data_IF_482678801974
#
_entry.id   IF_482678801974
#
_cell.length_a   1.000
_cell.length_b   1.000
_cell.length_c   1.000
_cell.angle_alpha   90.00
_cell.angle_beta   90.00
_cell.angle_gamma   90.00
#
_symmetry.space_group_name_H-M   'P 1'
#
loop_
_entity.id
_entity.type
_entity.pdbx_description
1 polymer ?
#
# COMPACT_ATOMS: atom_id res chain seq x y z
N UNK A 1 -24.06 1.63 3.86
CA UNK A 1 -23.04 1.34 2.88
C UNK A 1 -21.26 1.70 3.20
N UNK A 2 -21.24 2.59 3.57
CA UNK A 2 -19.84 3.46 3.65
C UNK A 2 -18.73 2.38 3.75
N UNK A 3 -19.67 2.19 5.25
CA UNK A 3 -18.25 1.12 6.01
C UNK A 3 -17.96 0.06 5.53
N UNK A 4 -17.92 -0.64 4.65
CA UNK A 4 -17.81 -1.67 3.51
C UNK A 4 -16.60 -0.70 2.65
N UNK A 5 -16.76 0.25 2.26
CA UNK A 5 -15.50 1.06 1.84
C UNK A 5 -14.77 1.60 2.12
N UNK A 6 -14.49 1.74 3.62
CA UNK A 6 -14.09 2.20 5.43
C UNK A 6 -12.92 1.06 5.20
N UNK A 7 -13.64 -0.01 5.40
CA UNK A 7 -12.38 -1.52 5.30
C UNK A 7 -11.97 -1.88 4.02
N UNK A 8 -11.94 -1.68 2.61
CA UNK A 8 -11.45 -1.71 1.71
C UNK A 8 -10.21 -0.99 1.16
N UNK A 9 -11.04 0.50 1.86
CA UNK A 9 -9.84 1.55 2.15
C UNK A 9 -8.62 0.93 2.81
N UNK A 10 -8.97 0.29 4.29
CA UNK A 10 -8.17 0.32 4.98
C UNK A 10 -7.11 -1.51 4.58
N UNK A 11 -7.59 -2.10 4.29
CA UNK A 11 -7.05 -3.44 3.43
C UNK A 11 -6.40 -2.72 2.26
N UNK A 12 -6.47 -1.65 1.33
CA UNK A 12 -5.30 -1.00 0.41
C UNK A 12 -4.18 -0.89 1.12
N UNK A 13 -4.66 0.05 1.75
CA UNK A 13 -3.44 0.50 2.92
C UNK A 13 -2.55 -0.60 3.65
N UNK A 14 -2.90 -1.28 4.14
CA UNK A 14 -2.24 -2.46 4.92
C UNK A 14 -1.58 -3.46 3.56
N UNK A 15 -1.78 -3.64 2.11
CA UNK A 15 -1.41 -3.85 1.53
C UNK A 15 0.20 -3.23 0.70
N UNK A 16 -0.30 -1.53 0.91
CA UNK A 16 0.41 -0.90 0.54
C UNK A 16 1.89 -0.62 1.32
N UNK A 17 1.88 -1.04 2.52
CA UNK A 17 2.75 -1.02 3.65
C UNK A 17 3.23 -2.92 3.78
N UNK A 18 2.86 -3.46 3.23
CA UNK A 18 3.17 -4.85 3.89
C UNK A 18 4.60 -5.19 2.94
N UNK A 19 5.20 -4.77 2.14
CA UNK A 19 6.71 -4.98 1.58
C UNK A 19 7.38 -4.87 2.09
N UNK A 20 7.37 -3.64 2.91
CA UNK A 20 8.25 -3.42 3.87
C UNK A 20 8.46 -4.45 4.80
N UNK A 21 7.67 -5.24 5.61
CA UNK A 21 8.08 -6.07 6.51
C UNK A 21 8.42 -7.46 5.69
N UNK A 22 7.80 -7.82 4.75
CA UNK A 22 8.28 -9.30 3.86
C UNK A 22 9.59 -9.08 3.70
N UNK A 23 11.01 -8.44 3.92
CA UNK A 23 12.05 -9.17 4.02
C UNK A 23 12.77 -9.77 5.09
N UNK A 24 12.31 -9.02 6.32
CA UNK A 24 12.18 -9.33 7.82
C UNK A 24 11.90 -10.57 7.82
N UNK A 25 11.29 -11.49 7.19
CA UNK A 25 10.64 -12.35 7.36
C UNK A 25 10.83 -13.86 6.08
N UNK A 26 11.45 -13.25 5.10
CA UNK A 26 12.25 -14.11 4.45
C UNK A 26 11.20 -14.03 3.46
N UNK A 27 10.80 -13.91 3.03
CA UNK A 27 9.53 -13.37 2.35
C UNK A 27 9.65 -12.41 1.08
N UNK A 28 11.13 -12.01 1.03
CA UNK A 28 11.70 -10.82 0.13
C UNK A 28 11.74 -10.91 -1.48
N UNK A 29 11.32 -12.26 -2.19
CA UNK A 29 11.01 -12.39 -3.34
C UNK A 29 9.74 -11.84 -3.76
N UNK A 30 8.62 -11.86 -2.29
CA UNK A 30 7.34 -11.34 -2.83
C UNK A 30 7.50 -9.70 -3.15
N UNK A 31 8.35 -9.09 -2.48
CA UNK A 31 8.67 -7.81 -3.02
C UNK A 31 8.68 -7.39 -4.25
N UNK A 32 9.70 -7.90 -4.94
CA UNK A 32 9.83 -8.03 -6.36
C UNK A 32 8.51 -7.91 -7.28
N UNK A 33 7.32 -8.69 -6.71
CA UNK A 33 5.98 -7.70 -7.70
C UNK A 33 5.73 -6.38 -7.39
N UNK A 34 5.65 -6.00 -5.89
CA UNK A 34 5.76 -4.50 -5.98
C UNK A 34 6.62 -3.74 -7.02
N UNK A 35 7.53 -4.15 -7.06
CA UNK A 35 8.49 -3.15 -7.74
C UNK A 35 8.45 -3.58 -9.48
N UNK A 36 7.46 -4.00 -9.78
CA UNK A 36 7.72 -4.84 -11.34
C UNK A 36 6.94 -3.69 -12.40
N UNK A 37 6.72 -2.54 -11.85
CA UNK A 37 6.31 -1.45 -12.86
C UNK A 37 7.38 -1.15 -12.71
N UNK A 38 8.22 -0.31 -12.23
CA UNK A 38 9.97 -0.14 -12.08
C UNK A 38 10.06 1.46 -12.76
N UNK A 39 9.13 2.31 -12.93
CA UNK A 39 9.14 3.71 -13.33
C UNK A 39 9.43 4.78 -12.29
N UNK A 40 9.46 4.81 -11.23
CA UNK A 40 10.07 5.24 -10.04
C UNK A 40 9.95 4.51 -8.82
N UNK A 41 11.21 4.97 -7.77
CA UNK A 41 10.50 5.24 -6.19
C UNK A 41 11.08 5.63 -5.79
N UNK A 42 10.09 6.28 -4.90
CA UNK A 42 10.33 7.15 -3.91
C UNK A 42 10.87 6.88 -2.28
N UNK A 43 12.11 7.27 -1.80
CA UNK A 43 12.53 6.77 -0.59
C UNK A 43 11.57 8.20 0.42
N UNK A 44 11.08 7.28 1.50
CA UNK A 44 10.21 8.39 2.43
C UNK A 44 10.92 7.27 3.85
N UNK A 45 11.10 8.03 4.70
CA UNK A 45 11.44 7.53 6.43
C UNK A 45 12.91 6.48 6.15
N UNK A 46 13.44 6.32 5.17
CA UNK A 46 14.00 5.11 5.09
C UNK A 46 14.39 3.75 4.07
N UNK A 47 12.78 4.29 4.38
CA UNK A 47 12.27 2.81 2.89
C UNK A 47 12.04 3.35 1.86
N UNK A 48 11.92 2.65 0.49
CA UNK A 48 11.99 3.03 -0.53
C UNK A 48 10.34 2.54 -0.55
N UNK A 49 9.42 3.33 -1.46
CA UNK A 49 8.27 2.82 -2.03
C UNK A 49 8.45 3.03 -3.56
N UNK A 50 7.32 1.72 -3.56
CA UNK A 50 7.17 1.85 -5.57
C UNK A 50 5.94 2.89 -5.53
N UNK A 51 5.46 2.70 -7.05
CA UNK A 51 4.27 3.27 -7.06
C UNK A 51 3.11 2.26 -7.23
N UNK A 52 3.21 1.16 -7.15
CA UNK A 52 2.37 0.62 -6.68
C UNK A 52 1.92 0.68 -5.24
N UNK A 53 2.90 0.36 -4.41
CA UNK A 53 3.01 0.64 -3.09
C UNK A 53 2.18 2.00 -2.79
N UNK A 54 2.44 3.51 -3.25
CA UNK A 54 1.84 4.46 -3.05
C UNK A 54 0.55 4.55 -3.95
N UNK A 55 0.21 4.31 -4.92
CA UNK A 55 -1.04 3.96 -5.40
C UNK A 55 -1.99 3.10 -4.00
N UNK A 56 -1.17 2.38 -4.04
CA UNK A 56 -2.54 1.42 -2.95
C UNK A 56 -2.43 2.37 -1.49
N UNK A 57 -1.60 2.88 -0.94
CA UNK A 57 -1.57 4.45 -0.24
C UNK A 57 -2.52 5.11 0.28
N UNK A 58 -2.29 6.19 -1.29
CA UNK A 58 -3.07 7.44 -1.94
C UNK A 58 -4.59 6.81 -1.68
N UNK A 59 -4.99 5.55 -3.04
CA UNK A 59 -6.06 5.67 -3.17
C UNK A 59 -7.19 4.86 -1.78
N UNK A 60 -6.11 3.85 -0.93
CA UNK A 60 -6.83 3.03 0.06
C UNK A 60 -6.93 4.46 1.16
N UNK A 61 -6.30 5.15 1.11
CA UNK A 61 -7.21 6.76 2.11
C UNK A 61 -8.10 7.30 1.56
N UNK A 62 -7.81 7.78 0.67
CA UNK A 62 -9.12 7.77 -0.30
C UNK A 62 -10.31 7.24 0.28
N UNK A 63 -10.35 5.78 -0.25
CA UNK A 63 -11.68 5.34 0.27
C UNK A 63 -11.77 4.95 1.72
N UNK A 64 -10.77 5.14 2.65
CA UNK A 64 -11.32 4.84 3.74
C UNK A 64 -11.92 6.20 4.03
N UNK A 65 -11.40 7.66 3.98
CA UNK A 65 -12.24 8.60 3.92
C UNK A 65 -13.17 9.06 3.74
N UNK A 66 -13.88 8.63 2.12
CA UNK A 66 -15.27 8.72 1.74
C UNK A 66 -15.33 7.63 2.35
N UNK A 67 -15.46 6.20 2.81
CA UNK A 67 -16.21 5.16 3.63
C UNK A 67 -16.46 5.70 4.91
N UNK A 68 -15.73 6.40 5.60
CA UNK A 68 -16.12 6.70 6.95
C UNK A 68 -16.71 7.95 6.88
N UNK A 69 -16.69 8.97 6.39
CA UNK A 69 -17.78 10.28 5.66
C UNK A 69 -19.31 9.44 5.10
N UNK A 70 -19.56 8.67 4.63
CA UNK A 70 -20.81 8.02 4.25
C UNK A 70 -21.23 7.20 4.99
#
# INVERSE_FOLDING_TARGET
>A
MGKGLALFGLILIIIGILPLFMPMIGLGTFVDYFYMLNIYTLSIAGYDFSELMLILLGLGVILLIVGAVR
#
